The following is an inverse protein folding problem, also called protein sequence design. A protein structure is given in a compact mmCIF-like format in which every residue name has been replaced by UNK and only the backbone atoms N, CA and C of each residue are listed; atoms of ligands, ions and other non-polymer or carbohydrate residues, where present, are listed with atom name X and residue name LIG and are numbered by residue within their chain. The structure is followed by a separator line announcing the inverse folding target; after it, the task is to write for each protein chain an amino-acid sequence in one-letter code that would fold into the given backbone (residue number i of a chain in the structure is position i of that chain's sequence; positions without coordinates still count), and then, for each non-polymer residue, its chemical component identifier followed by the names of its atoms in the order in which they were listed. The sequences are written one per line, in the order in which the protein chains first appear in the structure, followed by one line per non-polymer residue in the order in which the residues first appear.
data_IF_815089502467
#
_entry.id   IF_815089502467
#
_cell.length_a   1.000
_cell.length_b   1.000
_cell.length_c   1.000
_cell.angle_alpha   90.00
_cell.angle_beta   90.00
_cell.angle_gamma   90.00
#
_symmetry.space_group_name_H-M   'P 1'
#
loop_
_entity.id
_entity.type
_entity.pdbx_description
1 polymer ?
#
# COMPACT_ATOMS: atom_id res chain seq x y z
N UNK A 1 16.82 -1.43 -45.08
CA UNK A 1 16.66 -1.30 -43.90
C UNK A 1 16.24 -2.45 -43.11
N UNK A 2 17.67 -2.97 -42.29
CA UNK A 2 17.34 -4.21 -41.76
C UNK A 2 16.76 -4.37 -40.82
N UNK A 3 15.84 -5.36 -40.83
CA UNK A 3 14.60 -5.41 -39.39
C UNK A 3 15.78 -6.44 -38.10
N UNK A 4 15.92 -5.83 -37.32
CA UNK A 4 16.73 -6.22 -35.94
C UNK A 4 15.52 -7.45 -35.27
N UNK A 5 15.63 -8.01 -36.51
CA UNK A 5 14.79 -9.62 -35.11
C UNK A 5 15.74 -10.18 -33.95
N UNK A 6 15.52 -9.93 -32.82
CA UNK A 6 16.18 -10.05 -31.59
C UNK A 6 15.68 -11.74 -31.82
N UNK A 7 15.91 -12.86 -32.27
CA UNK A 7 15.56 -14.03 -32.37
C UNK A 7 16.62 -14.38 -30.68
N UNK A 8 15.94 -15.56 -30.09
CA UNK A 8 16.58 -15.80 -28.97
C UNK A 8 16.75 -17.09 -29.75
N UNK A 9 18.28 -17.60 -29.96
CA UNK A 9 19.17 -18.18 -30.35
C UNK A 9 18.51 -19.39 -29.90
N UNK A 10 18.53 -19.63 -28.57
CA UNK A 10 17.98 -20.78 -28.33
C UNK A 10 16.68 -21.27 -27.24
N UNK A 11 15.80 -21.88 -27.01
CA UNK A 11 14.85 -21.94 -26.28
C UNK A 11 15.18 -21.84 -24.61
N UNK A 12 16.21 -21.66 -24.33
CA UNK A 12 16.10 -22.06 -22.82
C UNK A 12 16.60 -20.19 -22.72
N UNK A 13 17.29 -19.59 -24.04
CA UNK A 13 17.34 -17.86 -23.36
C UNK A 13 16.58 -17.17 -23.42
N UNK A 14 14.69 -17.86 -23.84
CA UNK A 14 13.79 -17.02 -23.85
C UNK A 14 12.95 -16.95 -22.10
N UNK A 15 12.86 -18.12 -21.29
CA UNK A 15 12.88 -18.45 -19.48
C UNK A 15 14.15 -17.57 -18.82
N UNK A 16 15.44 -17.62 -19.35
CA UNK A 16 16.41 -16.62 -18.80
C UNK A 16 15.81 -15.33 -18.73
N UNK A 17 16.63 -14.56 -19.81
CA UNK A 17 15.76 -13.36 -20.37
C UNK A 17 14.27 -13.32 -19.50
N UNK A 18 13.52 -13.71 -19.72
CA UNK A 18 12.31 -13.51 -18.56
C UNK A 18 12.86 -13.06 -17.23
N UNK A 19 13.44 -14.04 -16.28
CA UNK A 19 13.89 -13.76 -15.12
C UNK A 19 14.91 -12.60 -15.07
N UNK A 20 15.51 -12.42 -16.09
CA UNK A 20 16.57 -11.44 -16.08
C UNK A 20 15.88 -10.06 -15.64
N UNK A 21 14.91 -9.94 -16.60
CA UNK A 21 13.65 -8.97 -17.10
C UNK A 21 13.10 -8.86 -15.37
N UNK A 22 12.61 -9.85 -15.18
CA UNK A 22 11.51 -9.96 -13.69
C UNK A 22 12.29 -9.17 -12.76
N UNK A 23 13.56 -9.65 -12.40
CA UNK A 23 14.29 -9.42 -11.52
C UNK A 23 15.20 -7.90 -11.65
N UNK A 24 15.05 -7.15 -12.64
CA UNK A 24 15.81 -6.23 -13.27
C UNK A 24 15.02 -5.11 -13.59
N UNK A 25 13.88 -5.48 -14.07
CA UNK A 25 13.04 -4.09 -14.65
C UNK A 25 12.10 -4.10 -13.61
N UNK A 26 11.67 -4.95 -12.67
CA UNK A 26 10.66 -4.54 -11.33
C UNK A 26 11.22 -3.79 -10.40
N UNK A 27 12.78 -3.94 -10.36
CA UNK A 27 13.38 -2.49 -9.52
C UNK A 27 13.41 -1.37 -9.95
N UNK A 28 13.61 -1.47 -11.37
CA UNK A 28 13.93 -0.14 -12.02
C UNK A 28 13.33 0.53 -13.03
N UNK A 29 12.25 -0.56 -13.02
CA UNK A 29 11.26 0.11 -14.32
C UNK A 29 10.61 1.43 -14.00
N UNK A 30 10.24 2.37 -12.94
CA UNK A 30 9.71 3.42 -12.41
C UNK A 30 10.92 4.17 -12.65
N UNK A 31 12.48 3.94 -12.76
CA UNK A 31 13.66 4.86 -12.96
C UNK A 31 13.24 5.07 -14.55
N UNK A 32 13.57 3.72 -15.51
CA UNK A 32 13.40 3.75 -16.68
C UNK A 32 12.37 4.69 -17.25
N UNK A 33 11.28 4.51 -16.69
CA UNK A 33 10.24 4.93 -17.07
C UNK A 33 10.27 6.86 -16.72
N UNK A 34 10.57 7.44 -15.68
CA UNK A 34 11.06 8.33 -15.79
C UNK A 34 12.07 8.89 -16.55
N UNK A 35 12.80 8.40 -16.51
CA UNK A 35 14.10 8.76 -17.51
C UNK A 35 13.35 8.96 -19.33
N UNK A 36 12.92 7.95 -19.59
CA UNK A 36 11.94 7.99 -21.02
C UNK A 36 10.94 9.39 -20.75
N UNK A 37 10.40 9.71 -19.72
CA UNK A 37 9.56 10.62 -20.00
C UNK A 37 10.30 11.89 -20.06
N UNK A 38 11.64 11.87 -18.97
CA UNK A 38 12.11 13.30 -19.23
C UNK A 38 13.10 13.34 -20.17
N UNK A 39 13.19 12.46 -20.38
CA UNK A 39 13.64 12.31 -22.51
C UNK A 39 12.97 12.94 -23.11
N UNK A 40 11.94 12.52 -23.45
CA UNK A 40 10.59 12.96 -24.19
C UNK A 40 10.54 14.94 -23.96
N UNK A 41 9.46 14.86 -22.94
CA UNK A 41 9.97 16.38 -22.50
C UNK A 41 10.69 17.32 -23.21
N UNK A 42 11.92 17.10 -22.30
CA UNK A 42 13.69 18.12 -22.80
C UNK A 42 13.23 17.86 -24.02
N UNK A 43 13.04 17.15 -25.08
CA UNK A 43 13.63 16.67 -26.47
C UNK A 43 12.22 17.49 -27.20
N UNK A 44 10.85 17.75 -26.98
CA UNK A 44 9.97 18.18 -27.39
C UNK A 44 10.02 19.75 -26.65
N UNK A 45 10.30 20.50 -25.91
CA UNK A 45 10.03 21.29 -24.99
C UNK A 45 9.19 21.77 -24.65
N UNK A 46 8.02 20.60 -24.92
CA UNK A 46 6.38 21.00 -24.04
C UNK A 46 5.96 19.70 -23.19
N UNK A 47 5.50 20.19 -22.25
CA UNK A 47 4.47 19.79 -21.21
C UNK A 47 3.31 19.29 -21.49
N UNK A 48 3.15 19.24 -22.56
CA UNK A 48 1.64 18.32 -23.49
C UNK A 48 2.40 16.76 -23.38
N UNK A 49 1.68 15.95 -23.08
CA UNK A 49 2.02 14.45 -23.25
C UNK A 49 1.63 14.00 -24.83
N UNK A 50 0.76 15.03 -25.22
CA UNK A 50 0.73 14.55 -26.91
C UNK A 50 1.58 14.73 -27.45
N UNK A 51 2.58 15.81 -27.26
CA UNK A 51 4.12 16.16 -27.79
C UNK A 51 4.79 15.12 -27.80
N UNK A 52 4.69 14.40 -26.94
CA UNK A 52 5.71 12.91 -26.75
C UNK A 52 5.50 12.03 -27.42
N UNK A 53 4.62 11.80 -28.81
CA UNK A 53 3.97 9.89 -29.26
C UNK A 53 5.36 9.53 -29.86
N UNK A 54 5.63 10.53 -30.73
CA UNK A 54 6.89 9.92 -31.22
C UNK A 54 8.40 10.32 -30.35
N UNK A 55 8.72 10.63 -29.08
CA UNK A 55 10.08 10.28 -28.47
C UNK A 55 9.96 9.35 -27.48
N UNK A 56 8.78 8.30 -27.80
CA UNK A 56 8.88 7.27 -26.84
C UNK A 56 10.52 6.16 -27.04
N UNK A 57 10.71 5.41 -26.08
CA UNK A 57 11.80 4.66 -25.58
C UNK A 57 11.49 3.78 -26.52
N UNK A 58 12.90 2.91 -27.30
CA UNK A 58 13.44 2.37 -27.78
C UNK A 58 12.52 0.96 -27.07
N UNK A 59 12.69 0.46 -26.06
CA UNK A 59 12.43 -0.68 -25.20
C UNK A 59 10.91 -0.93 -25.09
N UNK A 60 10.29 0.38 -25.18
CA UNK A 60 8.77 0.15 -25.23
C UNK A 60 8.14 -0.17 -26.35
N UNK A 61 6.97 -0.61 -26.44
CA UNK A 61 6.21 -0.70 -27.68
C UNK A 61 5.54 0.41 -28.12
N UNK A 62 5.62 0.86 -29.08
CA UNK A 62 5.16 2.31 -29.38
C UNK A 62 3.55 2.73 -29.19
N UNK A 63 2.89 1.57 -29.14
CA UNK A 63 1.12 1.04 -28.43
C UNK A 63 1.44 1.66 -27.08
N UNK A 64 1.73 0.90 -26.49
CA UNK A 64 2.23 1.07 -25.21
C UNK A 64 2.29 2.95 -24.56
N UNK A 65 3.81 3.17 -25.18
CA UNK A 65 3.77 4.85 -25.24
C UNK A 65 2.99 5.89 -25.66
N UNK A 66 1.76 5.34 -26.80
CA UNK A 66 0.67 6.04 -27.01
C UNK A 66 -0.34 6.14 -25.68
N UNK A 67 -0.49 5.04 -25.64
CA UNK A 67 -1.62 4.52 -24.61
C UNK A 67 -1.19 5.68 -23.20
N UNK A 68 0.14 5.45 -22.76
CA UNK A 68 0.69 6.00 -21.92
C UNK A 68 0.34 7.59 -21.57
N UNK A 69 0.56 8.17 -23.04
CA UNK A 69 0.39 9.67 -23.25
C UNK A 69 -0.93 10.57 -23.28
N UNK A 70 -1.52 9.50 -24.40
CA UNK A 70 -3.10 9.94 -23.87
C UNK A 70 -3.22 9.54 -22.25
N UNK A 71 -3.31 8.99 -21.96
CA UNK A 71 -3.47 8.44 -20.38
C UNK A 71 -2.97 9.70 -19.51
N UNK A 72 -2.02 10.11 -19.77
CA UNK A 72 -1.12 11.38 -19.29
C UNK A 72 -1.83 12.62 -19.54
N UNK A 73 -2.32 12.55 -20.38
CA UNK A 73 -3.20 13.75 -21.63
C UNK A 73 -4.57 13.76 -21.02
N UNK A 74 -5.00 12.67 -20.35
CA UNK A 74 -6.28 12.80 -20.02
C UNK A 74 -6.93 13.74 -18.79
N UNK A 75 -8.12 14.34 -18.76
CA UNK A 75 -8.25 15.17 -18.37
C UNK A 75 -8.47 14.67 -16.40
N UNK A 76 -9.19 13.77 -16.27
CA UNK A 76 -8.61 13.12 -14.79
C UNK A 76 -7.06 12.89 -14.72
N UNK A 77 -6.37 12.79 -15.55
CA UNK A 77 -4.72 12.49 -14.78
C UNK A 77 -4.26 13.85 -14.48
N UNK A 78 -4.65 15.40 -15.39
CA UNK A 78 -4.27 16.40 -15.74
C UNK A 78 -4.30 17.15 -14.62
N UNK A 79 -5.95 16.78 -14.08
CA UNK A 79 -6.53 17.46 -12.89
C UNK A 79 -5.80 17.16 -11.42
N UNK A 80 -5.63 15.60 -11.53
CA UNK A 80 -4.65 14.80 -10.57
C UNK A 80 -3.11 15.67 -10.07
N UNK A 81 -2.35 15.91 -11.14
CA UNK A 81 -1.20 15.81 -11.08
C UNK A 81 -1.35 17.15 -10.72
N UNK A 82 -2.37 18.34 -11.47
CA UNK A 82 -2.05 19.80 -10.81
C UNK A 82 -2.39 20.13 -9.85
N UNK A 83 -3.43 19.03 -8.59
CA UNK A 83 -3.74 19.17 -7.29
C UNK A 83 -2.75 18.99 -6.65
N UNK A 84 -1.38 17.88 -7.32
CA UNK A 84 -0.49 17.36 -6.07
C UNK A 84 0.64 18.53 -6.64
N UNK A 85 0.58 19.06 -7.66
CA UNK A 85 1.60 20.29 -7.59
C UNK A 85 1.26 21.41 -6.73
N UNK A 86 -0.27 21.97 -6.76
CA UNK A 86 -0.60 23.01 -5.76
C UNK A 86 -0.60 22.53 -4.32
N UNK A 87 -1.22 20.88 -4.00
CA UNK A 87 -1.16 21.06 -2.28
C UNK A 87 0.73 20.82 -2.09
N UNK A 88 1.60 20.63 -3.00
CA UNK A 88 2.82 21.03 -2.42
C UNK A 88 3.49 21.84 -2.77
N UNK A 89 3.21 22.64 -3.66
CA UNK A 89 3.48 24.08 -3.29
C UNK A 89 2.44 24.96 -2.36
N UNK A 90 1.40 24.70 -1.73
CA UNK A 90 0.89 25.58 -0.42
C UNK A 90 1.60 25.46 0.44
N UNK A 91 3.07 24.67 0.90
CA UNK A 91 4.02 24.54 1.94
C UNK A 91 4.80 23.89 1.57
N UNK A 92 5.95 24.53 0.67
CA UNK A 92 7.06 24.63 0.29
C UNK A 92 7.74 24.00 1.22
N UNK A 93 8.06 24.41 2.65
CA UNK A 93 8.61 23.90 3.66
C UNK A 93 7.99 22.89 4.56
N UNK A 94 7.26 22.43 4.29
CA UNK A 94 6.82 21.19 5.62
C UNK A 94 7.32 19.62 4.64
N UNK A 95 7.56 18.95 5.61
CA UNK A 95 8.07 17.46 5.31
C UNK A 95 8.96 17.49 4.49
N UNK A 96 9.76 18.64 4.36
CA UNK A 96 10.56 18.46 3.56
C UNK A 96 12.07 17.37 4.05
N UNK A 97 12.70 16.12 3.27
CA UNK A 97 13.81 15.65 3.82
C UNK A 97 14.49 15.43 2.94
N UNK A 98 16.13 15.01 3.36
CA UNK A 98 17.00 14.94 2.38
C UNK A 98 17.30 13.37 2.13
N UNK A 99 16.79 12.11 2.98
CA UNK A 99 16.57 10.80 2.70
C UNK A 99 16.30 10.47 1.52
N UNK A 100 15.56 10.74 0.31
CA UNK A 100 15.24 10.44 -0.74
C UNK A 100 14.12 8.82 -0.89
N UNK A 101 14.24 8.41 -1.55
CA UNK A 101 13.49 7.30 -1.63
C UNK A 101 13.93 6.05 -0.58
N UNK A 102 15.32 6.62 0.27
CA UNK A 102 15.87 5.47 1.33
C UNK A 102 14.94 5.48 2.64
N UNK A 103 14.67 4.49 3.05
CA UNK A 103 13.66 4.50 4.54
C UNK A 103 14.99 4.79 5.62
N UNK A 104 13.76 5.20 6.76
CA UNK A 104 14.81 5.34 8.24
C UNK A 104 15.39 4.35 8.73
N UNK A 105 14.83 3.11 8.29
CA UNK A 105 15.63 1.74 8.95
C UNK A 105 17.00 1.73 8.14
N UNK A 106 16.59 1.96 6.51
CA UNK A 106 18.16 1.61 6.15
C UNK A 106 19.57 2.95 6.60
N UNK A 107 18.74 4.41 6.77
CA UNK A 107 19.91 4.77 6.90
C UNK A 107 20.05 4.86 8.65
N UNK A 108 19.22 4.07 9.49
CA UNK A 108 20.17 3.54 10.79
C UNK A 108 21.06 2.55 10.74
N UNK A 109 20.77 1.85 9.73
CA UNK A 109 21.49 0.46 9.60
C UNK A 109 23.20 0.86 9.07
N UNK A 110 23.14 1.88 8.19
CA UNK A 110 24.48 3.16 7.31
C UNK A 110 25.13 3.30 8.61
N UNK A 111 24.16 4.14 9.76
CA UNK A 111 24.83 5.12 10.97
C UNK A 111 25.38 3.99 11.71
N UNK A 112 24.55 2.77 12.04
CA UNK A 112 25.23 1.84 13.03
C UNK A 112 26.78 0.99 11.97
N UNK A 113 26.70 0.71 11.46
CA UNK A 113 27.56 0.72 10.87
C UNK A 113 29.20 1.73 10.61
N UNK A 114 28.61 3.02 10.32
CA UNK A 114 29.67 3.92 10.15
C UNK A 114 30.36 4.36 11.48
N UNK A 115 29.13 4.70 12.82
CA UNK A 115 29.75 4.70 14.18
C UNK A 115 29.58 3.41 15.07
N UNK A 116 29.69 2.11 14.79
CA UNK A 116 29.81 0.86 15.36
C UNK A 116 29.05 0.98 16.63
N UNK A 117 28.04 1.94 16.50
CA UNK A 117 27.09 2.04 17.47
C UNK A 117 25.27 2.34 17.23
N UNK A 118 24.09 2.15 17.89
CA UNK A 118 23.24 2.18 17.54
C UNK A 118 22.41 3.44 17.15
N UNK A 119 22.16 4.04 16.37
CA UNK A 119 22.24 5.58 16.53
C UNK A 119 20.83 6.26 17.34
N UNK A 120 20.86 7.37 17.57
CA UNK A 120 19.90 7.70 18.19
C UNK A 120 18.59 8.07 17.43
N UNK A 121 17.75 8.54 17.87
CA UNK A 121 16.45 9.08 17.08
C UNK A 121 16.78 10.28 16.76
N UNK A 122 17.67 11.42 17.42
CA UNK A 122 18.16 12.30 16.54
C UNK A 122 18.81 12.86 15.83
N UNK A 123 20.14 11.87 16.00
CA UNK A 123 21.07 11.38 15.05
C UNK A 123 20.32 11.21 13.86
N UNK A 124 19.81 10.05 13.97
CA UNK A 124 19.32 9.77 12.66
C UNK A 124 17.93 10.73 12.03
N UNK A 125 16.95 11.78 12.62
CA UNK A 125 16.69 13.11 12.44
C UNK A 125 17.20 13.44 11.52
N UNK A 126 18.53 14.18 11.89
CA UNK A 126 19.54 15.12 11.59
C UNK A 126 19.97 14.63 10.05
N UNK A 127 20.50 13.12 10.33
CA UNK A 127 21.02 12.60 8.94
C UNK A 127 20.10 12.96 7.74
N UNK A 128 18.18 12.68 8.19
CA UNK A 128 17.44 13.31 6.89
C UNK A 128 17.11 14.48 7.10
N UNK A 129 17.34 15.29 7.49
CA UNK A 129 17.08 16.89 7.87
C UNK A 129 17.73 17.74 7.88
N UNK A 130 19.43 17.85 7.61
CA UNK A 130 20.77 18.75 7.18
C UNK A 130 20.46 18.20 6.12
N UNK A 131 21.16 19.66 5.29
CA UNK A 131 22.02 19.24 3.91
C UNK A 131 23.35 18.71 3.81
N UNK A 132 23.79 17.80 3.35
CA UNK A 132 24.47 17.21 3.08
C UNK A 132 25.89 18.24 2.90
N UNK A 133 26.81 17.59 4.12
CA UNK A 133 28.34 18.91 3.71
C UNK A 133 27.66 19.69 4.37
N UNK A 134 26.71 20.46 5.21
CA UNK A 134 26.58 21.59 5.99
C UNK A 134 25.46 21.18 7.30
N UNK A 135 25.78 22.09 8.30
CA UNK A 135 25.16 21.91 9.46
C UNK A 135 23.23 22.43 9.63
N UNK A 136 23.10 22.81 8.27
CA UNK A 136 21.55 23.66 7.98
C UNK A 136 20.52 22.34 8.07
N UNK A 137 19.83 22.94 8.82
CA UNK A 137 18.30 22.20 8.49
C UNK A 137 17.75 22.43 6.96
N UNK A 138 16.73 21.52 6.38
CA UNK A 138 16.27 21.69 5.18
C UNK A 138 15.01 22.50 5.25
N UNK A 139 14.67 22.62 5.97
CA UNK A 139 13.44 24.06 6.13
C UNK A 139 13.40 24.04 7.67
N UNK A 140 13.35 25.37 8.20
CA UNK A 140 12.71 26.25 8.97
C UNK A 140 12.10 25.20 10.57
N UNK A 141 11.10 24.51 9.61
CA UNK A 141 10.11 23.83 10.50
C UNK A 141 10.84 22.47 11.43
N UNK A 142 12.02 21.85 10.37
CA UNK A 142 12.58 20.45 10.95
C UNK A 142 13.86 21.31 11.75
N UNK A 143 14.15 23.07 11.72
CA UNK A 143 15.23 23.35 12.67
C UNK A 143 14.52 23.53 13.99
N UNK A 144 13.32 23.91 14.05
CA UNK A 144 12.39 24.66 15.12
C UNK A 144 12.10 23.64 15.96
N UNK A 145 11.77 22.04 15.44
CA UNK A 145 11.62 20.90 15.95
C UNK A 145 12.64 20.60 16.86
N UNK A 146 13.31 20.15 16.04
CA UNK A 146 14.94 19.71 16.29
C UNK A 146 15.11 20.75 17.89
N UNK A 147 15.12 22.02 17.80
CA UNK A 147 16.24 22.83 19.09
C UNK A 147 15.07 23.00 20.21
N UNK A 148 13.18 22.96 19.55
CA UNK A 148 12.19 23.15 21.05
C UNK A 148 12.78 21.30 21.12
N UNK A 149 12.53 20.21 20.57
CA UNK A 149 12.75 19.14 21.11
C UNK A 149 13.82 19.31 22.40
N UNK A 150 15.05 19.44 21.76
CA UNK A 150 16.41 19.05 22.42
C UNK A 150 16.36 20.30 23.77
N UNK A 151 15.74 21.20 23.89
CA UNK A 151 15.71 22.40 25.20
C UNK A 151 14.27 21.11 25.73
N UNK A 152 13.37 21.07 25.33
CA UNK A 152 11.84 20.51 26.01
C UNK A 152 12.64 18.93 26.91
N UNK A 153 13.80 18.31 26.27
CA UNK A 153 14.75 17.18 26.70
C UNK A 153 15.06 17.35 27.78
N UNK A 154 16.11 18.30 28.11
CA UNK A 154 16.67 19.07 28.92
C UNK A 154 16.23 19.87 30.04
N UNK A 155 14.61 19.92 30.12
CA UNK A 155 14.05 20.61 31.45
C UNK A 155 13.28 19.59 31.61
N UNK A 156 12.27 18.53 30.97
CA UNK A 156 12.32 17.51 31.67
C UNK A 156 13.20 16.52 32.26
N UNK A 157 14.16 16.30 31.71
CA UNK A 157 15.25 15.29 32.46
C UNK A 157 16.91 15.90 32.97
N UNK A 158 16.40 16.70 34.13
CA UNK A 158 17.58 17.52 35.02
C UNK A 158 18.56 16.38 34.91
N UNK A 159 19.90 17.14 35.06
CA UNK A 159 20.96 16.05 35.77
C UNK A 159 20.98 15.24 36.72
N UNK A 160 21.12 13.99 36.27
CA UNK A 160 20.71 12.70 37.47
C UNK A 160 19.66 12.20 36.91
N UNK A 161 18.90 12.43 36.01
CA UNK A 161 17.66 11.26 35.72
C UNK A 161 18.00 10.18 34.13
N UNK A 162 17.93 9.23 34.24
CA UNK A 162 18.09 8.64 33.06
C UNK A 162 17.45 9.60 31.79
N UNK A 163 17.76 10.04 30.88
CA UNK A 163 17.46 10.49 29.52
C UNK A 163 17.49 9.22 28.42
N UNK A 164 15.77 8.83 28.00
CA UNK A 164 15.58 8.02 26.85
C UNK A 164 15.77 8.58 25.82
N UNK A 165 16.21 7.80 24.61
CA UNK A 165 16.61 8.11 23.61
C UNK A 165 15.84 9.02 22.70
N UNK A 166 14.30 8.63 22.88
CA UNK A 166 13.00 9.59 22.43
C UNK A 166 12.38 9.54 23.45
N UNK A 167 11.81 10.63 24.00
CA UNK A 167 10.47 10.55 24.73
C UNK A 167 9.20 11.00 23.60
N UNK A 168 8.68 10.51 23.36
CA UNK A 168 7.48 9.99 22.25
C UNK A 168 6.12 11.37 22.37
N UNK A 169 6.15 11.37 23.57
CA UNK A 169 5.04 12.55 24.33
C UNK A 169 5.55 13.90 23.97
N UNK A 170 6.96 14.02 24.56
CA UNK A 170 7.26 15.44 24.21
C UNK A 170 7.39 15.66 22.63
N UNK A 171 7.83 14.60 22.08
CA UNK A 171 8.48 14.76 20.38
C UNK A 171 6.79 15.02 19.69
N UNK A 172 5.86 14.73 19.81
CA UNK A 172 4.57 14.88 19.32
C UNK A 172 3.90 15.97 20.19
N UNK A 173 4.35 16.75 20.41
CA UNK A 173 3.90 18.15 21.22
C UNK A 173 5.03 18.92 20.56
N UNK A 174 6.09 19.17 20.05
CA UNK A 174 6.76 19.51 19.13
C UNK A 174 6.94 19.80 17.98
N UNK A 175 6.27 18.30 17.73
CA UNK A 175 5.70 17.98 16.42
C UNK A 175 4.20 19.03 15.61
N UNK A 176 3.48 19.47 16.59
CA UNK A 176 2.42 19.96 16.10
C UNK A 176 1.04 18.60 16.48
N UNK A 177 1.36 17.82 16.91
CA UNK A 177 0.23 16.71 17.28
C UNK A 177 0.18 15.78 16.30
N UNK A 178 -0.44 14.25 16.27
CA UNK A 178 -0.79 13.74 15.38
C UNK A 178 -1.92 14.34 14.26
N UNK A 179 -1.42 14.23 12.94
CA UNK A 179 -2.79 14.74 12.13
C UNK A 179 -2.57 13.80 10.71
N UNK A 180 -3.97 13.70 10.47
CA UNK A 180 -4.51 12.14 10.02
C UNK A 180 -4.18 10.96 10.49
N UNK A 181 -3.97 10.75 11.44
CA UNK A 181 -3.43 9.70 12.12
C UNK A 181 -1.83 9.22 12.17
N UNK A 182 -1.13 10.14 11.89
CA UNK A 182 0.15 10.41 11.45
C UNK A 182 1.07 11.22 11.81
N UNK A 183 2.17 11.38 13.13
CA UNK A 183 3.05 12.60 14.49
C UNK A 183 4.43 12.34 13.00
N UNK A 184 4.88 13.73 13.11
CA UNK A 184 6.10 14.02 12.06
C UNK A 184 6.75 13.13 12.48
N UNK A 185 7.72 12.86 11.32
CA UNK A 185 8.68 12.03 11.51
C UNK A 185 8.73 10.44 12.16
N UNK A 186 7.45 10.33 12.56
CA UNK A 186 7.06 8.72 12.83
C UNK A 186 6.77 8.25 11.68
N UNK A 187 7.30 7.01 10.91
CA UNK A 187 6.86 6.39 9.78
C UNK A 187 5.96 5.36 10.47
N UNK A 188 5.55 4.42 9.63
CA UNK A 188 5.55 2.75 10.22
C UNK A 188 6.87 1.82 10.87
N UNK A 189 7.65 2.92 11.41
CA UNK A 189 8.74 1.67 11.81
C UNK A 189 9.24 2.32 13.18
N UNK A 190 8.29 3.01 13.39
CA UNK A 190 8.31 3.58 15.29
C UNK A 190 7.01 3.10 15.56
N UNK A 191 7.08 2.06 16.81
CA UNK A 191 5.51 2.21 17.47
C UNK A 191 4.80 3.43 17.73
N UNK A 192 4.15 3.88 16.88
CA UNK A 192 3.11 5.19 17.36
C UNK A 192 2.18 4.99 18.19
N UNK A 193 1.60 3.63 18.59
CA UNK A 193 0.55 3.48 19.36
C UNK A 193 0.73 3.37 20.40
N UNK A 194 1.36 3.53 21.77
CA UNK A 194 1.11 4.05 22.72
C UNK A 194 0.91 5.53 23.03
N UNK A 195 2.00 6.11 21.98
CA UNK A 195 1.50 7.20 21.59
C UNK A 195 0.04 8.16 21.76
N UNK A 196 -0.14 7.52 20.09
CA UNK A 196 -1.54 8.55 19.35
C UNK A 196 -2.97 7.43 20.32
N UNK A 197 -2.65 6.45 21.11
CA UNK A 197 -3.91 6.02 22.01
C UNK A 197 -4.43 6.88 22.83
N UNK A 198 -2.99 7.95 23.95
CA UNK A 198 -3.07 8.63 24.46
C UNK A 198 -4.06 9.68 23.98
N UNK A 199 -3.72 10.41 22.78
CA UNK A 199 -4.15 11.62 22.13
C UNK A 199 -5.25 11.30 21.77
N UNK A 200 -5.86 9.61 21.46
CA UNK A 200 -7.20 9.31 20.93
C UNK A 200 -7.89 9.61 21.79
N UNK A 201 -7.66 9.53 23.61
CA UNK A 201 -9.06 9.84 24.07
C UNK A 201 -9.49 11.39 24.15
N UNK A 202 -8.59 11.84 23.27
CA UNK A 202 -9.43 13.81 23.20
C UNK A 202 -9.64 13.72 21.80
N UNK A 203 -9.54 12.30 20.90
CA UNK A 203 -9.87 12.96 19.32
C UNK A 203 -10.64 12.09 19.16
N UNK A 204 -12.15 12.19 18.47
CA UNK A 204 -12.83 10.93 17.91
C UNK A 204 -12.37 9.96 17.29
N UNK A 205 -12.09 8.78 16.79
CA UNK A 205 -10.95 8.42 15.87
C UNK A 205 -11.34 8.53 14.73
N UNK A 206 -10.00 8.52 14.11
CA UNK A 206 -10.21 9.02 12.43
C UNK A 206 -10.27 7.33 12.08
N UNK A 207 -11.64 7.15 11.11
CA UNK A 207 -11.65 5.92 10.85
C UNK A 207 -10.80 5.55 9.87
N UNK A 208 -9.60 5.23 9.74
CA UNK A 208 -9.08 4.62 9.16
C UNK A 208 -7.80 3.96 9.70
N UNK A 209 -8.63 2.72 10.64
CA UNK A 209 -7.68 1.73 10.88
C UNK A 209 -7.92 0.97 8.86
N UNK A 210 -6.53 0.35 8.42
CA UNK A 210 -6.80 -0.13 7.17
C UNK A 210 -7.90 -1.05 6.63
N UNK A 211 -8.90 -0.14 6.86
CA UNK A 211 -9.98 -1.27 5.85
C UNK A 211 -10.92 -0.23 5.20
N UNK A 212 -10.81 -0.55 3.63
CA UNK A 212 -11.77 0.44 2.74
C UNK A 212 -12.93 0.91 3.72
N UNK A 213 -13.61 1.63 3.59
CA UNK A 213 -14.74 2.44 3.80
C UNK A 213 -14.81 4.19 3.51
N UNK A 214 -15.35 4.31 2.27
CA UNK A 214 -15.41 5.43 1.85
C UNK A 214 -16.88 5.92 2.81
N UNK A 215 -17.10 7.39 2.50
CA UNK A 215 -18.44 8.06 3.31
C UNK A 215 -19.95 7.21 2.65
N UNK A 216 -20.59 7.66 3.87
CA UNK A 216 -21.98 6.52 3.76
C UNK A 216 -22.73 6.98 2.42
N UNK A 217 -22.58 6.76 1.68
CA UNK A 217 -23.47 7.35 0.29
C UNK A 217 -24.97 6.16 0.36
N UNK A 218 -25.98 6.66 0.48
CA UNK A 218 -27.29 6.48 0.99
C UNK A 218 -27.84 5.56 0.03
N UNK A 219 -26.97 4.45 -0.40
CA UNK A 219 -27.44 2.66 -1.14
C UNK A 219 -26.24 1.90 -0.72
N UNK A 220 -25.52 2.44 0.29
CA UNK A 220 -23.94 1.06 -0.08
C UNK A 220 -24.43 -0.25 1.03
N UNK A 221 -25.32 0.45 2.24
CA UNK A 221 -26.10 -0.78 3.31
C UNK A 221 -27.25 -1.27 2.66
N UNK A 222 -27.70 -1.13 1.42
CA UNK A 222 -28.68 -1.78 0.76
C UNK A 222 -27.98 -2.93 0.07
N UNK A 223 -27.20 -2.57 -0.63
CA UNK A 223 -25.92 -3.15 -1.49
C UNK A 223 -25.38 -4.08 -1.18
N UNK A 224 -24.54 -3.65 0.58
CA UNK A 224 -24.59 -4.44 1.28
C UNK A 224 -25.40 -5.16 2.03
N UNK A 225 -26.02 -5.20 2.15
CA UNK A 225 -27.72 -6.25 2.61
C UNK A 225 -27.73 -7.13 1.53
N UNK A 226 -27.73 -7.03 0.08
CA UNK A 226 -28.01 -7.75 -1.14
C UNK A 226 -26.89 -8.48 -1.09
N UNK A 227 -25.45 -8.27 -1.28
CA UNK A 227 -24.17 -9.08 -1.16
C UNK A 227 -24.52 -10.07 -0.33
N UNK A 228 -24.67 -9.49 1.21
CA UNK A 228 -24.72 -10.71 2.02
C UNK A 228 -25.82 -11.62 1.86
N UNK A 229 -27.29 -11.31 1.75
CA UNK A 229 -28.36 -12.26 1.37
C UNK A 229 -27.81 -13.59 0.12
N UNK A 230 -27.63 -12.80 -0.81
CA UNK A 230 -27.01 -13.20 -2.37
C UNK A 230 -25.35 -14.78 -1.75
N UNK A 231 -24.98 -14.17 -0.73
CA UNK A 231 -23.75 -15.22 0.06
C UNK A 231 -24.45 -16.12 0.97
N UNK A 232 -25.61 -16.13 1.13
CA UNK A 232 -26.13 -16.62 2.16
C UNK A 232 -26.74 -17.70 1.35
N UNK A 233 -27.47 -17.13 0.25
CA UNK A 233 -28.10 -18.31 -0.72
C UNK A 233 -27.66 -19.14 -1.52
N UNK A 234 -26.10 -18.34 -1.79
CA UNK A 234 -24.86 -19.72 -2.54
C UNK A 234 -24.42 -20.61 -1.35
N UNK A 235 -24.36 -20.45 -0.06
CA UNK A 235 -23.79 -20.88 0.69
C UNK A 235 -24.84 -22.24 1.22
N UNK A 236 -26.25 -22.16 1.28
CA UNK A 236 -27.10 -22.77 1.41
C UNK A 236 -27.61 -23.52 0.18
N UNK A 237 -27.52 -23.55 -1.38
CA UNK A 237 -27.60 -23.93 -2.08
C UNK A 237 -26.06 -24.86 -2.56
N UNK A 238 -24.83 -24.60 -2.24
CA UNK A 238 -23.90 -25.40 -1.85
C UNK A 238 -23.65 -26.30 -0.80
N UNK A 239 -24.46 -26.11 0.24
CA UNK A 239 -24.30 -27.24 1.61
C UNK A 239 -26.05 -28.12 1.05
N UNK A 240 -27.02 -28.10 0.23
CA UNK A 240 -27.75 -28.85 -0.39
C UNK A 240 -27.78 -29.54 -1.31
N UNK A 241 -26.39 -28.84 -2.31
CA UNK A 241 -25.65 -29.69 -3.30
C UNK A 241 -25.21 -31.28 -2.59
N UNK A 242 -24.36 -30.56 -1.49
CA UNK A 242 -23.10 -31.72 -0.67
C UNK A 242 -24.53 -32.76 0.16
N UNK A 243 -25.45 -32.17 0.88
CA UNK A 243 -26.50 -32.91 1.47
C UNK A 243 -26.76 -34.51 0.09
N UNK A 244 -27.15 -33.31 -1.08
CA UNK A 244 -27.58 -34.51 -2.43
C UNK A 244 -26.60 -34.92 -2.82
N UNK A 245 -25.38 -34.83 -2.61
CA UNK A 245 -24.13 -35.71 -3.55
C UNK A 245 -24.19 -36.63 -2.16
N UNK A 246 -24.22 -36.62 -1.25
CA UNK A 246 -24.21 -37.44 0.27
C UNK A 246 -25.21 -38.27 0.38
N UNK A 247 -26.31 -38.36 0.16
CA UNK A 247 -27.63 -38.74 0.11
C UNK A 247 -27.91 -39.89 -1.27
N UNK A 248 -27.27 -39.26 -2.77
CA UNK A 248 -26.79 -39.94 -3.68
C UNK A 248 -26.01 -41.15 -3.75
N UNK A 249 -24.67 -40.83 -2.80
CA UNK A 249 -23.27 -41.78 -2.72
C UNK A 249 -23.42 -42.67 -1.61
N UNK A 250 -24.08 -42.17 -0.56
CA UNK A 250 -24.61 -43.14 0.66
C UNK A 250 -25.94 -43.90 0.92
N UNK A 251 -26.73 -43.53 0.23
CA UNK A 251 -28.42 -43.49 0.80
C UNK A 251 -28.65 -44.96 -0.03
N UNK A 252 -27.65 -45.66 -0.95
CA UNK A 252 -28.05 -47.06 -1.33
C UNK A 252 -27.73 -48.05 -1.44
N UNK A 253 -27.75 -47.78 0.50
CA UNK A 253 -26.86 -48.88 1.49
C UNK A 253 -28.12 -49.61 2.30
N UNK A 254 -29.25 -48.97 2.02
CA UNK A 254 -30.04 -49.49 3.34
C UNK A 254 -31.45 -50.11 2.73
N UNK A 255 -31.76 -51.15 2.05
CA UNK A 255 -32.44 -51.57 1.31
C UNK A 255 -32.56 -53.20 1.39
N UNK A 256 -31.73 -53.61 2.34
CA UNK A 256 -31.18 -55.62 1.87
C UNK A 256 -31.50 -55.97 3.77
N UNK A 257 -32.66 -55.82 4.10
CA UNK A 257 -33.00 -56.55 5.23
C UNK A 257 -34.61 -56.59 5.94
N UNK A 258 -35.12 -57.85 5.98
CA UNK A 258 -36.72 -57.51 6.92
C UNK A 258 -37.52 -57.68 5.44
N UNK A 259 -38.02 -58.65 4.83
CA UNK A 259 -39.67 -58.95 5.02
C UNK A 259 -39.79 -60.29 4.39
N UNK A 260 -39.17 -61.26 5.50
CA UNK A 260 -39.30 -62.67 5.69
C UNK A 260 -40.36 -62.84 6.92
N UNK A 261 -42.09 -62.66 6.23
CA UNK A 261 -42.73 -63.30 7.00
C UNK A 261 -44.43 -63.14 6.08
N UNK A 262 -44.77 -64.25 5.40
CA UNK A 262 -46.32 -64.30 5.13
C UNK A 262 -47.20 -64.06 6.63
N UNK A 263 -48.55 -63.53 6.20
CA UNK A 263 -49.48 -64.64 6.80
C UNK A 263 -50.70 -64.40 5.70
N UNK A 264 -51.03 -66.04 5.36
CA UNK A 264 -52.44 -66.48 5.33
C UNK A 264 -53.81 -65.58 4.76
N UNK A 265 -54.51 -65.72 3.85
CA UNK A 265 -55.61 -66.13 2.97
C UNK A 265 -56.87 -65.68 3.96
N UNK A 266 -57.60 -65.08 4.33
CA UNK A 266 -58.94 -65.18 3.74
C UNK A 266 -59.80 -64.42 3.17
N UNK A 267 -60.53 -64.95 2.54
CA UNK A 267 -61.65 -64.14 0.97
C UNK A 267 -63.33 -64.83 1.41
N UNK A 268 -63.90 -63.89 1.93
CA UNK A 268 -65.02 -64.15 1.47
C UNK A 268 -66.09 -62.60 1.22
N UNK A 269 -66.30 -61.89 0.56
CA UNK A 269 -67.76 -61.72 -0.20
C UNK A 269 -68.73 -61.44 0.47
N UNK A 270 -69.42 -60.21 0.29
CA UNK A 270 -71.01 -59.60 0.24
C UNK A 270 -71.11 -59.18 -0.90
N UNK A 271 -72.06 -59.64 -1.55
CA UNK A 271 -72.52 -59.73 -2.94
C UNK A 271 -73.24 -58.08 -3.01
N UNK A 272 -73.09 -57.70 -4.38
CA UNK A 272 -74.24 -57.49 -5.27
C UNK A 272 -73.73 -57.90 -6.47
#
# INVERSE_FOLDING_TARGET
MSTWRFAFMRPEDLPRARAIWESTTQTNLRKSMWEAWDKAMKTTGNRDPMAWLDYGPVWLRRDYWESLCERWAARPWQQWSQAAIRNRSTHPEKNVHTSGSVSYATHSQKLHHEFECAPTFRELFDRTHKRKGTDDYVSESARTIAETYDRTMAERYAEGTPQPDLDPEAWVDVAGGPRKGRVYDFGDSLDTHPVLSSYASSIAPPVYASSSTAPPVSGVEEIRDLIREELRAQLQTQQTELQTHAVRQYGSAVDLSHAGSTPHRASTSGQY
#
